data_IF_803757198770
#
_entry.id   IF_803757198770
#
_cell.length_a   1.000
_cell.length_b   1.000
_cell.length_c   1.000
_cell.angle_alpha   90.00
_cell.angle_beta   90.00
_cell.angle_gamma   90.00
#
_symmetry.space_group_name_H-M   'P 1'
#
loop_
_entity.id
_entity.type
_entity.pdbx_description
1 polymer ?
#
# COMPACT_ATOMS: atom_id res chain seq x y z
N UNK A 1 2.11 24.39 -22.63
CA UNK A 1 1.70 23.65 -22.42
C UNK A 1 0.90 23.36 -20.53
N UNK A 2 -0.26 23.53 -20.73
CA UNK A 2 -1.14 23.97 -19.29
C UNK A 2 -1.47 22.49 -19.07
N UNK A 3 -1.21 22.19 -18.10
CA UNK A 3 -1.57 21.00 -17.08
C UNK A 3 -2.99 21.08 -16.36
N UNK A 4 -2.84 22.22 -15.65
CA UNK A 4 -3.75 23.09 -14.30
C UNK A 4 -3.96 24.31 -14.64
N UNK A 5 -5.63 24.48 -14.96
CA UNK A 5 -5.52 25.20 -14.68
C UNK A 5 -6.09 26.10 -13.17
N UNK A 6 -5.13 26.92 -12.77
CA UNK A 6 -5.28 27.59 -11.42
C UNK A 6 -5.91 28.87 -11.15
N UNK A 7 -7.31 29.08 -11.07
CA UNK A 7 -7.81 30.29 -10.27
C UNK A 7 -7.39 30.87 -8.59
N UNK A 8 -7.58 32.40 -8.01
CA UNK A 8 -7.57 32.06 -6.99
C UNK A 8 -8.25 31.53 -5.97
N UNK A 9 -9.06 30.42 -6.27
CA UNK A 9 -10.22 29.68 -5.25
C UNK A 9 -10.77 28.18 -6.23
N UNK A 10 -9.90 27.64 -7.26
CA UNK A 10 -9.83 26.84 -7.43
C UNK A 10 -9.02 26.37 -8.69
N UNK A 11 -8.57 25.05 -8.37
CA UNK A 11 -7.83 24.57 -9.72
C UNK A 11 -8.42 23.21 -10.41
N UNK A 12 -8.67 23.20 -11.55
CA UNK A 12 -8.58 22.63 -12.08
C UNK A 12 -7.76 21.42 -13.50
N UNK A 13 -7.79 20.44 -13.43
CA UNK A 13 -7.11 19.94 -14.74
C UNK A 13 -7.23 19.96 -16.12
N UNK A 14 -6.62 20.18 -16.94
CA UNK A 14 -7.09 20.70 -17.98
C UNK A 14 -6.79 18.82 -18.76
N UNK A 15 -7.90 19.15 -20.33
CA UNK A 15 -7.70 17.97 -20.87
C UNK A 15 -6.61 17.60 -21.18
N UNK A 16 -5.54 18.32 -21.81
CA UNK A 16 -3.87 17.69 -21.76
C UNK A 16 -3.61 17.09 -20.46
N UNK A 17 -3.57 18.01 -19.44
CA UNK A 17 -3.68 17.51 -18.29
C UNK A 17 -3.81 16.07 -17.66
N UNK A 18 -5.63 15.83 -18.19
CA UNK A 18 -5.82 14.29 -17.52
C UNK A 18 -4.88 13.73 -18.20
N UNK A 19 -5.00 13.54 -19.87
CA UNK A 19 -4.12 12.69 -20.54
C UNK A 19 -2.92 12.41 -20.20
N UNK A 20 -2.02 13.46 -19.40
CA UNK A 20 -0.51 13.13 -19.11
C UNK A 20 -0.89 12.37 -17.41
N UNK A 21 -1.95 13.08 -16.65
CA UNK A 21 -2.29 12.06 -15.30
C UNK A 21 -2.29 10.92 -15.82
N UNK A 22 -3.10 10.40 -16.80
CA UNK A 22 -3.19 8.95 -16.70
C UNK A 22 -1.68 8.01 -17.03
N UNK A 23 -0.90 8.77 -17.96
CA UNK A 23 0.19 8.44 -18.45
C UNK A 23 1.51 8.41 -16.85
N UNK A 24 1.06 9.03 -15.98
CA UNK A 24 1.88 9.49 -15.11
C UNK A 24 1.94 8.42 -13.89
N UNK A 25 0.36 7.84 -14.02
CA UNK A 25 -0.14 7.36 -13.17
C UNK A 25 0.20 5.57 -13.31
N UNK A 26 0.52 5.58 -14.52
CA UNK A 26 0.69 4.12 -15.42
C UNK A 26 2.45 3.65 -15.00
N UNK A 27 3.04 4.96 -15.21
CA UNK A 27 4.41 5.01 -14.83
C UNK A 27 4.39 4.97 -13.11
N UNK A 28 4.25 5.35 -12.09
CA UNK A 28 4.21 5.15 -11.11
C UNK A 28 3.31 3.66 -10.75
N UNK A 29 2.42 3.43 -11.24
CA UNK A 29 2.67 1.65 -11.26
C UNK A 29 3.40 1.08 -11.56
N UNK A 30 4.10 0.67 -12.59
CA UNK A 30 4.97 0.04 -13.59
C UNK A 30 6.25 0.02 -12.31
N UNK A 31 6.62 1.44 -11.91
CA UNK A 31 7.90 2.09 -10.86
C UNK A 31 7.68 0.55 -9.94
N UNK A 32 6.23 1.08 -9.31
CA UNK A 32 6.05 -0.01 -8.03
C UNK A 32 6.13 -1.14 -7.99
N UNK A 33 5.90 -1.71 -9.12
CA UNK A 33 5.49 -3.21 -9.98
C UNK A 33 7.39 -3.62 -9.66
N UNK A 34 8.04 -2.64 -10.54
CA UNK A 34 9.43 -2.92 -10.92
C UNK A 34 10.08 -3.22 -9.26
N UNK A 35 9.84 -2.00 -8.42
CA UNK A 35 10.28 -2.19 -6.83
C UNK A 35 9.97 -3.35 -6.40
N UNK A 36 8.77 -3.85 -6.25
CA UNK A 36 8.17 -5.30 -5.80
C UNK A 36 8.76 -6.17 -6.39
N UNK A 37 9.25 -6.34 -7.92
CA UNK A 37 9.73 -7.58 -7.95
C UNK A 37 11.34 -7.60 -8.18
N UNK A 38 11.58 -6.72 -7.50
CA UNK A 38 13.41 -6.32 -7.14
C UNK A 38 13.57 -6.63 -5.65
N UNK A 39 12.20 -6.22 -5.09
CA UNK A 39 12.59 -6.51 -3.89
C UNK A 39 11.87 -8.01 -3.02
N UNK A 40 11.39 -8.76 -4.41
CA UNK A 40 10.94 -10.46 -4.33
C UNK A 40 12.34 -11.25 -3.94
N UNK A 41 13.45 -10.58 -4.05
CA UNK A 41 14.67 -10.80 -3.67
C UNK A 41 14.95 -11.34 -2.25
N UNK A 42 14.51 -11.25 -1.11
CA UNK A 42 13.98 -11.18 -0.14
C UNK A 42 13.12 -10.40 0.91
N UNK A 43 12.03 -9.78 0.48
CA UNK A 43 11.05 -8.87 1.34
C UNK A 43 10.09 -10.02 3.20
N UNK A 44 11.39 -9.64 3.65
CA UNK A 44 10.94 -10.39 5.27
C UNK A 44 10.05 -9.08 5.71
N UNK A 45 8.66 -9.55 5.56
CA UNK A 45 7.63 -8.52 6.14
C UNK A 45 8.02 -8.17 7.51
N UNK A 46 7.95 -6.68 7.39
CA UNK A 46 8.18 -5.68 8.65
C UNK A 46 6.97 -4.60 8.57
N UNK A 47 7.00 -4.08 10.20
CA UNK A 47 6.21 -3.22 9.92
C UNK A 47 5.02 -3.54 10.89
N UNK A 48 3.87 -2.44 11.17
CA UNK A 48 2.44 -3.10 12.18
C UNK A 48 1.61 -3.38 11.19
N UNK A 49 1.34 -4.54 11.88
CA UNK A 49 0.01 -5.19 11.84
C UNK A 49 -1.19 -5.30 12.35
N UNK A 50 -2.28 -4.46 12.12
CA UNK A 50 -3.49 -4.42 13.05
C UNK A 50 -4.01 -5.10 12.45
N UNK A 51 -5.15 -6.27 13.08
CA UNK A 51 -6.20 -7.01 12.94
C UNK A 51 -7.51 -7.00 14.23
N UNK A 52 -8.40 -6.74 13.42
CA UNK A 52 -9.94 -7.01 13.88
C UNK A 52 -10.97 -8.04 13.31
N UNK A 53 -11.22 -8.70 14.95
CA UNK A 53 -11.97 -9.93 14.56
C UNK A 53 -13.08 -9.87 15.61
N UNK A 54 -13.97 -10.74 14.68
CA UNK A 54 -15.19 -11.31 16.66
C UNK A 54 -14.26 -12.07 17.34
N UNK A 55 -14.69 -12.12 18.61
CA UNK A 55 -13.87 -12.48 20.19
C UNK A 55 -13.43 -14.30 19.70
N UNK A 56 -14.79 -14.90 19.20
CA UNK A 56 -14.65 -16.64 19.10
C UNK A 56 -12.93 -16.90 18.07
N UNK A 57 -13.89 -15.98 16.75
CA UNK A 57 -12.95 -16.36 15.44
C UNK A 57 -11.28 -15.92 16.11
N UNK A 58 -11.39 -14.47 16.46
CA UNK A 58 -10.27 -14.08 16.90
C UNK A 58 -9.15 -14.95 17.65
N UNK A 59 -9.89 -15.65 18.94
CA UNK A 59 -8.81 -16.50 19.86
C UNK A 59 -8.89 -17.90 18.95
N UNK A 60 -10.06 -18.19 18.07
CA UNK A 60 -9.13 -20.22 17.87
C UNK A 60 -8.49 -20.03 16.50
N UNK A 61 -8.28 -18.72 15.91
CA UNK A 61 -8.10 -19.14 14.08
C UNK A 61 -7.46 -17.95 13.86
N UNK A 62 -7.48 -16.63 14.47
CA UNK A 62 -6.48 -15.48 14.50
C UNK A 62 -4.99 -15.43 15.06
N UNK A 63 -5.39 -15.59 16.11
CA UNK A 63 -4.17 -15.66 17.56
C UNK A 63 -3.63 -16.53 17.10
N UNK A 64 -3.94 -18.02 16.72
CA UNK A 64 -2.88 -18.92 16.67
C UNK A 64 -1.68 -18.71 15.28
N UNK A 65 -2.08 -17.93 14.02
CA UNK A 65 -1.73 -17.71 12.94
C UNK A 65 -0.74 -16.53 12.83
N UNK A 66 -1.23 -15.28 13.93
CA UNK A 66 -0.65 -14.52 14.14
C UNK A 66 0.97 -15.24 15.41
N UNK A 67 0.62 -15.70 15.97
CA UNK A 67 1.62 -16.51 17.35
C UNK A 67 3.09 -17.17 15.84
N UNK A 68 2.49 -18.00 14.96
CA UNK A 68 3.17 -18.12 14.19
C UNK A 68 3.98 -17.35 12.77
N UNK A 69 2.94 -16.55 12.39
CA UNK A 69 3.88 -15.01 11.45
C UNK A 69 4.95 -14.77 12.77
N UNK A 70 4.27 -14.19 13.82
CA UNK A 70 5.08 -13.50 14.93
C UNK A 70 6.76 -14.49 15.04
N UNK A 71 6.49 -15.84 15.21
CA UNK A 71 8.00 -16.35 14.57
C UNK A 71 8.32 -16.13 13.75
N UNK A 72 8.13 -16.42 12.84
CA UNK A 72 8.29 -16.85 11.19
C UNK A 72 9.04 -14.96 11.02
N UNK A 73 8.20 -13.99 11.53
CA UNK A 73 9.08 -12.72 11.04
C UNK A 73 8.77 -11.66 12.66
N UNK A 74 10.15 -11.83 12.99
CA UNK A 74 10.26 -10.96 14.49
C UNK A 74 10.04 -9.42 13.94
N UNK A 75 10.59 -9.08 13.06
CA UNK A 75 10.30 -7.45 12.50
C UNK A 75 9.24 -6.82 12.06
N UNK A 76 8.13 -7.95 12.62
CA UNK A 76 6.36 -7.34 12.38
C UNK A 76 6.26 -6.88 13.78
N UNK A 77 5.89 -5.81 14.13
CA UNK A 77 4.72 -5.23 15.29
C UNK A 77 3.34 -5.91 15.04
N UNK A 78 3.04 -6.97 15.66
CA UNK A 78 1.42 -7.54 15.79
C UNK A 78 0.65 -6.57 17.07
N UNK A 79 -0.36 -6.09 16.38
CA UNK A 79 -1.48 -5.96 17.56
C UNK A 79 -3.06 -6.30 17.08
N UNK A 80 -3.89 -6.68 18.05
CA UNK A 80 -5.09 -7.37 17.75
C UNK A 80 -6.04 -6.46 18.51
#
# INVERSE_FOLDING_TARGET
>A
MVLLHRTTRRVTITEEGERIYEWAQRILQDVGQMMDELSDVRQVPQGMLRIISSFGFGRQVVAPALSALAKAYPATGITF
#
